data_IF_815539290074
#
_entry.id   IF_815539290074
#
_cell.length_a   1.000
_cell.length_b   1.000
_cell.length_c   1.000
_cell.angle_alpha   90.00
_cell.angle_beta   90.00
_cell.angle_gamma   90.00
#
_symmetry.space_group_name_H-M   'P 1'
#
loop_
_entity.id
_entity.type
_entity.pdbx_description
1 polymer ?
#
# COMPACT_ATOMS: atom_id res chain seq x y z
N UNK A 1 17.24 14.48 1.20
CA UNK A 1 18.50 13.63 0.51
C UNK A 1 18.34 12.77 -0.37
N UNK A 2 19.05 12.83 -1.80
CA UNK A 2 18.10 12.36 -2.44
C UNK A 2 17.92 10.68 -3.06
N UNK A 3 18.47 10.11 -1.81
CA UNK A 3 18.03 8.63 -1.73
C UNK A 3 16.48 8.54 -1.10
N UNK A 4 15.93 9.50 -0.27
CA UNK A 4 14.51 9.43 0.62
C UNK A 4 13.79 9.69 -0.61
N UNK A 5 13.96 10.70 -1.67
CA UNK A 5 12.86 11.24 -2.54
C UNK A 5 13.28 9.72 -3.85
N UNK A 6 13.99 9.60 -3.90
CA UNK A 6 14.02 7.73 -5.22
C UNK A 6 12.65 6.83 -3.85
N UNK A 7 13.25 6.64 -3.05
CA UNK A 7 12.47 5.73 -2.21
C UNK A 7 10.60 6.05 -2.04
N UNK A 8 10.68 6.90 -2.04
CA UNK A 8 8.76 7.65 -1.64
C UNK A 8 7.68 7.09 -3.07
N UNK A 9 8.44 6.98 -4.15
CA UNK A 9 7.35 7.03 -5.67
C UNK A 9 8.30 5.48 -6.38
N UNK A 10 8.98 4.48 -6.10
CA UNK A 10 9.65 3.21 -7.33
C UNK A 10 9.92 2.50 -5.58
N UNK A 11 9.66 1.29 -6.60
CA UNK A 11 9.83 -0.16 -6.59
C UNK A 11 11.69 -0.32 -6.17
N UNK A 12 11.91 -0.10 -5.18
CA UNK A 12 13.60 0.10 -4.87
C UNK A 12 14.25 -1.08 -5.47
N UNK A 13 13.72 -2.03 -5.24
CA UNK A 13 14.52 -3.15 -5.55
C UNK A 13 14.80 -3.24 -7.23
N UNK A 14 14.25 -2.70 -7.54
CA UNK A 14 14.62 -2.41 -9.27
C UNK A 14 15.44 -1.38 -9.29
N UNK A 15 15.05 0.00 -8.87
CA UNK A 15 16.08 0.53 -8.98
C UNK A 15 17.61 0.64 -8.37
N UNK A 16 17.73 -0.53 -7.82
CA UNK A 16 19.12 -1.26 -7.16
C UNK A 16 19.33 -1.89 -8.11
N UNK A 17 18.66 -2.65 -8.72
CA UNK A 17 19.21 -3.54 -9.70
C UNK A 17 19.78 -2.81 -11.07
N UNK A 18 18.78 -1.59 -11.65
CA UNK A 18 18.95 -1.14 -12.83
C UNK A 18 20.00 -0.06 -12.62
N UNK A 19 19.91 0.98 -11.69
CA UNK A 19 20.33 1.89 -11.50
C UNK A 19 21.85 1.86 -11.28
N UNK A 20 21.43 1.20 -9.67
CA UNK A 20 22.65 0.70 -9.00
C UNK A 20 23.37 0.21 -8.74
N UNK A 21 23.77 -1.02 -9.92
CA UNK A 21 23.93 -2.34 -9.68
C UNK A 21 24.59 -3.07 -8.31
N UNK A 22 23.62 -3.10 -7.94
CA UNK A 22 24.30 -3.31 -6.39
C UNK A 22 24.98 -2.49 -5.39
N UNK A 23 25.68 -1.37 -5.97
CA UNK A 23 26.29 -0.81 -4.97
C UNK A 23 25.79 -0.32 -3.64
N UNK A 24 24.57 0.06 -2.79
CA UNK A 24 24.20 0.26 -2.17
C UNK A 24 23.44 -0.72 -1.06
N UNK A 25 24.00 -2.12 -1.60
CA UNK A 25 23.31 -3.03 -0.58
C UNK A 25 23.84 -3.41 0.71
N UNK A 26 24.95 -3.17 0.67
CA UNK A 26 25.42 -2.95 2.37
C UNK A 26 25.05 -1.49 2.99
N UNK A 27 24.37 -0.59 2.40
CA UNK A 27 23.73 0.42 3.24
C UNK A 27 22.25 0.50 3.15
N UNK A 28 21.61 -0.31 2.54
CA UNK A 28 20.25 -0.75 2.73
C UNK A 28 20.32 -1.52 4.22
N UNK A 29 20.94 -2.40 4.02
CA UNK A 29 21.27 -3.78 5.00
C UNK A 29 21.00 -3.24 6.19
N UNK A 30 22.17 -2.28 6.42
CA UNK A 30 22.48 -1.50 7.30
C UNK A 30 21.73 -0.80 7.97
N UNK A 31 21.10 -0.26 7.60
CA UNK A 31 20.08 1.12 7.63
C UNK A 31 18.68 0.05 7.97
N UNK A 32 18.20 -1.14 7.23
CA UNK A 32 17.33 -1.67 7.77
C UNK A 32 17.85 -2.82 9.16
N UNK A 33 18.89 -3.09 9.23
CA UNK A 33 19.04 -3.93 10.57
C UNK A 33 19.65 -3.04 11.77
N UNK A 34 20.19 -1.81 11.70
CA UNK A 34 21.02 -1.08 12.92
C UNK A 34 20.25 -0.07 13.14
N UNK A 35 19.18 0.98 11.71
CA UNK A 35 18.72 1.91 12.29
C UNK A 35 17.19 1.62 12.13
N UNK A 36 16.72 0.50 11.90
CA UNK A 36 15.45 -0.27 12.17
C UNK A 36 14.29 1.13 11.61
N UNK A 37 14.93 1.66 10.14
CA UNK A 37 13.46 2.20 9.61
C UNK A 37 12.97 1.56 8.52
N UNK A 38 11.75 2.06 8.35
CA UNK A 38 10.39 0.81 7.96
C UNK A 38 10.62 1.80 6.54
N UNK A 39 11.53 2.29 5.84
CA UNK A 39 11.49 2.40 4.39
C UNK A 39 12.51 1.32 4.10
N UNK A 40 13.69 1.38 4.66
CA UNK A 40 14.62 0.48 4.53
C UNK A 40 14.33 -1.12 4.97
N UNK A 41 13.71 -1.27 5.94
CA UNK A 41 13.55 -2.87 6.32
C UNK A 41 12.28 -3.42 5.09
N UNK A 42 11.54 -2.38 4.78
CA UNK A 42 10.83 -2.88 3.36
C UNK A 42 11.91 -2.83 1.79
N UNK A 43 12.69 -2.38 1.50
CA UNK A 43 13.36 -2.41 0.62
C UNK A 43 14.22 -3.50 0.79
N UNK A 44 15.08 -3.96 1.83
CA UNK A 44 15.80 -5.00 2.36
C UNK A 44 15.16 -6.39 2.40
N UNK A 45 13.92 -6.09 3.39
CA UNK A 45 12.63 -7.29 2.71
C UNK A 45 12.33 -7.72 1.53
N UNK A 46 12.35 -6.68 0.68
CA UNK A 46 12.18 -7.02 -0.69
C UNK A 46 13.15 -7.32 -1.25
N UNK A 47 14.27 -6.87 -1.47
CA UNK A 47 15.24 -7.50 -1.98
C UNK A 47 15.76 -8.58 -1.61
N UNK A 48 15.50 -9.71 -0.58
CA UNK A 48 15.79 -11.05 -0.03
C UNK A 48 14.34 -11.43 -0.41
N UNK A 49 13.50 -11.28 -0.13
CA UNK A 49 12.33 -12.12 -1.03
C UNK A 49 12.13 -12.62 -2.17
N UNK A 50 12.66 -11.48 -3.08
CA UNK A 50 12.76 -11.95 -5.09
C UNK A 50 14.33 -12.24 -5.20
N UNK A 51 15.58 -11.68 -4.18
CA UNK A 51 16.60 -12.48 -4.31
C UNK A 51 17.79 -11.47 -5.45
N UNK A 52 16.95 -10.33 -5.18
CA UNK A 52 17.41 -8.94 -6.01
C UNK A 52 18.74 -8.81 -5.10
N UNK A 53 19.95 -8.56 -5.70
CA UNK A 53 21.39 -8.14 -5.30
C UNK A 53 21.72 -8.62 -4.13
N UNK A 54 21.48 -9.86 -3.76
CA UNK A 54 21.41 -10.76 -2.39
C UNK A 54 20.83 -11.87 -2.84
N UNK A 55 21.30 -13.05 -1.73
CA UNK A 55 20.92 -14.51 -1.83
C UNK A 55 19.48 -14.45 -1.75
N UNK A 56 18.87 -15.11 -2.31
CA UNK A 56 16.76 -15.24 -2.32
C UNK A 56 16.80 -15.16 -0.40
N UNK A 57 16.15 -15.08 0.54
CA UNK A 57 15.90 -15.42 1.70
C UNK A 57 14.67 -15.12 2.22
N UNK A 58 12.91 -16.11 2.05
CA UNK A 58 11.83 -15.60 1.63
C UNK A 58 11.26 -15.14 3.06
N UNK A 59 11.48 -15.87 3.85
CA UNK A 59 11.21 -16.12 5.54
C UNK A 59 11.72 -14.49 6.10
N UNK A 60 13.18 -14.55 5.87
CA UNK A 60 13.63 -13.35 6.45
C UNK A 60 12.94 -12.09 5.85
N UNK A 61 13.04 -12.02 4.32
CA UNK A 61 12.23 -11.04 3.67
C UNK A 61 10.89 -10.67 4.20
N UNK A 62 9.94 -11.55 3.88
CA UNK A 62 8.58 -11.52 4.85
C UNK A 62 8.99 -11.19 6.27
N UNK A 63 9.61 -11.61 6.96
CA UNK A 63 9.85 -10.81 8.24
C UNK A 63 10.33 -9.59 8.41
N UNK A 64 11.25 -8.94 7.62
CA UNK A 64 11.43 -7.42 7.54
C UNK A 64 10.37 -6.90 7.14
N UNK A 65 9.49 -7.55 5.93
CA UNK A 65 8.14 -6.49 5.54
C UNK A 65 7.25 -6.30 6.34
N UNK A 66 6.73 -7.55 7.44
CA UNK A 66 6.14 -7.13 8.06
C UNK A 66 6.22 -6.26 9.77
N UNK A 67 7.58 -6.36 9.93
CA UNK A 67 8.07 -5.44 10.31
C UNK A 67 7.54 -3.85 10.06
N UNK A 68 8.23 -3.77 9.02
CA UNK A 68 7.63 -1.99 8.48
C UNK A 68 6.34 -1.88 8.16
N UNK A 69 5.54 -2.59 8.16
CA UNK A 69 4.26 -2.92 8.15
C UNK A 69 3.45 -2.35 9.44
N UNK A 70 3.77 -3.39 10.38
CA UNK A 70 3.60 -2.74 11.98
C UNK A 70 4.37 -1.84 12.31
N UNK A 71 5.30 -1.19 12.00
CA UNK A 71 6.05 0.22 11.95
C UNK A 71 5.19 1.27 11.57
N UNK A 72 4.17 1.24 10.81
CA UNK A 72 3.37 2.14 9.93
C UNK A 72 3.99 2.19 8.38
N UNK A 73 4.49 1.68 8.04
CA UNK A 73 4.88 1.80 6.40
C UNK A 73 3.86 1.37 5.87
N UNK A 74 2.90 2.58 4.86
CA UNK A 74 2.07 2.27 4.28
C UNK A 74 2.23 1.18 2.93
N UNK A 75 3.35 1.56 2.28
CA UNK A 75 3.85 0.03 1.13
C UNK A 75 3.85 -0.94 1.61
N UNK A 76 4.38 -1.08 2.85
CA UNK A 76 4.84 -2.06 3.31
C UNK A 76 3.11 -3.06 3.78
N UNK A 77 2.26 -2.09 4.55
CA UNK A 77 0.99 -2.83 4.71
C UNK A 77 0.17 -3.28 3.47
N UNK A 78 0.33 -2.41 1.89
CA UNK A 78 -0.63 -2.39 1.12
C UNK A 78 0.62 -4.20 0.38
N UNK A 79 1.72 -4.30 0.48
CA UNK A 79 2.27 -5.46 0.00
C UNK A 79 1.93 -6.71 0.85
N UNK A 80 1.81 -7.01 1.99
CA UNK A 80 1.51 -7.56 3.14
C UNK A 80 -0.29 -7.73 2.81
N UNK A 81 -1.28 -6.76 2.44
CA UNK A 81 -2.62 -7.32 2.43
C UNK A 81 -2.22 -8.63 1.49
N UNK A 82 -1.42 -7.52 0.40
CA UNK A 82 -1.76 -8.52 -1.14
C UNK A 82 -1.55 -9.95 -1.12
N UNK A 83 -0.64 -9.75 -0.06
CA UNK A 83 -0.18 -11.30 0.68
C UNK A 83 -0.92 -12.02 0.91
N UNK A 84 -1.95 -11.34 1.89
CA UNK A 84 -3.32 -12.21 2.71
C UNK A 84 -4.41 -12.69 1.57
N UNK A 85 -4.40 -11.59 0.53
CA UNK A 85 -5.66 -11.24 -0.49
C UNK A 85 -5.25 -12.68 -1.52
N UNK A 86 -3.49 -12.97 -1.85
CA UNK A 86 -3.21 -14.20 -2.60
C UNK A 86 -3.23 -15.46 -2.25
N UNK A 87 -3.22 -15.19 -0.87
CA UNK A 87 -2.29 -16.60 -0.28
C UNK A 87 -1.13 -16.77 -0.53
N UNK A 88 -0.06 -15.55 -0.89
CA UNK A 88 1.67 -15.92 -1.39
C UNK A 88 1.97 -15.34 -0.12
N UNK A 89 3.18 -16.37 0.35
CA UNK A 89 3.62 -16.54 1.46
C UNK A 89 2.82 -16.42 2.97
N UNK A 90 1.82 -16.38 3.00
CA UNK A 90 1.20 -16.39 3.87
C UNK A 90 0.08 -16.68 3.63
N UNK A 91 -1.15 -17.50 4.93
CA UNK A 91 -2.32 -18.56 4.62
C UNK A 91 -2.89 -16.93 4.02
N UNK A 92 -4.04 -17.65 2.92
CA UNK A 92 -5.33 -16.19 2.60
C UNK A 92 -6.05 -16.25 3.56
N UNK A 93 -6.10 -14.87 3.91
CA UNK A 93 -7.34 -14.37 4.65
C UNK A 93 -7.67 -12.54 4.35
N UNK A 94 -8.89 -12.92 3.83
CA UNK A 94 -9.41 -11.70 3.01
C UNK A 94 -9.80 -10.66 4.19
N UNK A 95 -9.88 -10.88 5.37
CA UNK A 95 -10.39 -9.81 6.32
C UNK A 95 -9.19 -9.32 7.05
N UNK A 96 -7.93 -10.06 6.91
CA UNK A 96 -6.68 -9.26 7.10
C UNK A 96 -5.71 -8.41 6.36
N UNK A 97 -6.23 -9.13 4.89
CA UNK A 97 -5.41 -8.07 4.18
C UNK A 97 -6.78 -7.01 3.94
N UNK A 98 -8.28 -6.77 3.88
CA UNK A 98 -8.88 -5.79 3.84
C UNK A 98 -8.32 -4.72 5.42
N UNK A 99 -8.11 -5.17 6.10
CA UNK A 99 -7.89 -4.39 7.69
C UNK A 99 -6.10 -3.97 7.55
N UNK A 100 -5.33 -4.44 6.56
CA UNK A 100 -4.01 -3.79 6.53
C UNK A 100 -4.63 -2.87 5.19
N UNK A 101 -5.16 -3.08 4.65
CA UNK A 101 -5.52 -2.25 2.86
C UNK A 101 -6.07 -0.97 3.63
N UNK A 102 -7.08 -1.21 4.76
CA UNK A 102 -7.94 0.39 5.25
C UNK A 102 -7.10 1.06 6.18
N UNK A 103 -6.42 0.27 6.53
CA UNK A 103 -4.98 0.94 7.87
C UNK A 103 -4.07 2.42 6.66
N UNK A 104 -3.81 1.60 5.72
CA UNK A 104 -2.52 1.92 4.82
C UNK A 104 -3.44 3.13 4.03
N UNK A 105 -4.77 2.87 3.89
CA UNK A 105 -5.34 3.86 3.20
C UNK A 105 -5.69 5.02 4.33
N UNK A 106 -6.41 5.13 5.34
CA UNK A 106 -6.42 5.79 6.17
C UNK A 106 -4.69 6.45 6.54
N UNK A 107 -3.58 5.63 6.36
CA UNK A 107 -2.17 6.71 6.29
C UNK A 107 -2.41 7.95 5.14
N UNK A 108 -3.12 7.68 4.34
CA UNK A 108 -3.00 8.56 2.98
C UNK A 108 -2.78 8.38 1.90
N UNK A 109 -2.33 7.36 1.75
CA UNK A 109 -1.70 5.90 0.72
C UNK A 109 -2.84 6.17 -0.53
N UNK A 110 -2.78 6.87 -1.57
CA UNK A 110 -3.38 6.99 -2.34
C UNK A 110 -3.58 5.48 -3.28
N UNK A 111 -2.76 4.55 -3.52
CA UNK A 111 -3.08 3.44 -4.11
C UNK A 111 -3.73 2.67 -3.10
N UNK A 112 -3.36 2.72 -1.60
CA UNK A 112 -4.26 2.05 -1.05
C UNK A 112 -5.65 2.29 -0.65
N UNK A 113 -5.77 3.50 -0.84
CA UNK A 113 -7.42 4.07 -1.16
C UNK A 113 -8.85 3.55 -2.28
N UNK A 114 -7.66 3.35 -3.49
CA UNK A 114 -8.12 2.67 -4.86
C UNK A 114 -8.21 1.18 -4.20
N UNK A 115 -7.33 0.49 -4.22
CA UNK A 115 -7.29 -0.73 -3.59
C UNK A 115 -8.39 -1.09 -2.29
N UNK A 116 -8.71 -0.41 -1.69
CA UNK A 116 -9.50 -1.07 -0.27
C UNK A 116 -10.96 -0.44 -1.10
N UNK A 117 -11.18 0.36 -1.91
CA UNK A 117 -12.42 0.64 -2.40
C UNK A 117 -12.54 -0.35 -3.21
N UNK A 118 -11.88 -0.85 -3.54
CA UNK A 118 -12.33 -1.50 -4.86
C UNK A 118 -12.44 -3.20 -3.69
N UNK A 119 -11.57 -3.46 -3.13
CA UNK A 119 -12.41 -4.87 -2.01
C UNK A 119 -13.61 -4.54 -1.32
N UNK A 120 -14.07 -3.28 -0.78
CA UNK A 120 -15.53 -2.99 -0.71
C UNK A 120 -16.70 -3.36 -1.47
N UNK A 121 -16.03 -2.84 -2.80
CA UNK A 121 -17.13 -3.26 -3.95
C UNK A 121 -17.34 -4.42 -4.37
N UNK A 122 -16.05 -5.27 -4.38
CA UNK A 122 -16.18 -6.61 -4.40
C UNK A 122 -17.01 -7.62 -3.13
N UNK A 123 -17.53 -6.72 -2.21
CA UNK A 123 -17.98 -7.42 -1.14
C UNK A 123 -16.98 -8.19 0.23
N UNK A 124 -15.75 -7.36 -0.20
CA UNK A 124 -14.98 -7.72 0.73
C UNK A 124 -14.74 -6.59 2.17
N UNK A 125 -15.03 -6.65 3.52
CA UNK A 125 -15.22 -5.52 4.59
C UNK A 125 -16.64 -5.31 4.67
N UNK A 126 -17.08 -4.04 5.37
CA UNK A 126 -17.84 -3.88 6.03
C UNK A 126 -18.93 -2.45 5.09
N UNK A 127 -20.07 -3.04 4.67
CA UNK A 127 -20.54 -2.16 3.68
C UNK A 127 -21.00 -0.36 4.57
N UNK A 128 -20.83 -0.47 5.52
CA UNK A 128 -20.81 0.29 6.71
C UNK A 128 -19.80 1.55 6.33
N UNK A 129 -18.67 1.41 5.60
CA UNK A 129 -17.41 1.93 5.42
C UNK A 129 -17.58 2.46 3.90
N UNK A 130 -18.41 1.75 3.31
CA UNK A 130 -18.48 2.57 2.46
C UNK A 130 -18.83 4.36 1.61
N UNK A 131 -19.36 5.15 3.15
CA UNK A 131 -19.14 6.40 2.91
C UNK A 131 -17.54 7.11 3.17
N UNK A 132 -17.15 6.23 4.09
CA UNK A 132 -15.53 6.78 3.78
C UNK A 132 -14.70 6.62 2.75
N UNK A 133 -15.14 5.14 2.05
CA UNK A 133 -14.06 4.89 0.98
C UNK A 133 -14.52 5.90 -0.27
N UNK A 134 -15.69 6.35 -0.67
CA UNK A 134 -16.33 7.31 -1.34
C UNK A 134 -15.73 9.21 -0.80
N UNK A 135 -15.77 8.88 0.04
CA UNK A 135 -15.38 10.41 0.28
C UNK A 135 -13.52 10.47 0.54
N UNK A 136 -13.04 9.09 0.95
CA UNK A 136 -11.65 9.46 0.44
C UNK A 136 -11.21 9.39 -1.22
N UNK A 137 -11.81 8.58 -1.96
CA UNK A 137 -11.50 8.72 -3.40
C UNK A 137 -12.11 10.03 -4.13
N UNK A 138 -13.39 10.33 -3.51
CA UNK A 138 -13.62 11.74 -4.09
C UNK A 138 -12.72 12.41 -4.07
N UNK A 139 -11.96 12.95 -2.86
CA UNK A 139 -10.98 13.46 -2.52
C UNK A 139 -9.37 13.51 -2.77
N UNK A 140 -9.53 12.19 -3.65
CA UNK A 140 -8.12 11.61 -4.18
C UNK A 140 -7.69 12.21 -5.25
N UNK A 141 -6.76 12.98 -5.59
CA UNK A 141 -6.76 13.00 -7.13
C UNK A 141 -5.39 12.19 -7.72
N UNK A 142 -5.12 11.02 -9.03
CA UNK A 142 -4.33 10.37 -9.28
C UNK A 142 -3.96 11.24 -10.39
N UNK A 143 -2.23 10.69 -11.09
CA UNK A 143 -1.20 11.20 -12.44
C UNK A 143 -1.89 10.53 -13.42
N UNK A 144 -2.14 9.08 -13.26
CA UNK A 144 -2.26 8.43 -14.60
C UNK A 144 -3.88 7.84 -14.93
N UNK A 145 -4.07 7.88 -15.97
CA UNK A 145 -5.25 7.79 -16.34
C UNK A 145 -5.93 6.61 -16.23
N UNK A 146 -5.08 5.27 -15.92
CA UNK A 146 -5.74 4.09 -15.51
C UNK A 146 -6.60 4.05 -13.90
N UNK A 147 -5.64 5.19 -12.80
CA UNK A 147 -6.35 5.30 -11.84
C UNK A 147 -7.03 6.34 -11.42
N UNK A 148 -7.13 6.92 -12.38
CA UNK A 148 -8.89 7.95 -12.38
C UNK A 148 -9.55 7.29 -13.38
N UNK A 149 -9.50 6.52 -14.23
CA UNK A 149 -10.53 5.39 -14.63
C UNK A 149 -11.22 4.34 -13.47
N UNK A 150 -10.54 3.76 -12.92
CA UNK A 150 -10.36 3.20 -11.64
C UNK A 150 -11.28 4.35 -10.53
N UNK A 151 -10.74 5.08 -9.97
CA UNK A 151 -11.33 6.03 -9.27
C UNK A 151 -13.06 6.12 -9.56
N UNK A 152 -13.21 6.89 -11.07
CA UNK A 152 -14.44 6.98 -11.60
C UNK A 152 -14.98 5.84 -11.08
N UNK A 153 -14.87 4.45 -11.50
CA UNK A 153 -15.71 3.45 -11.72
C UNK A 153 -16.64 2.96 -10.13
N UNK A 154 -15.20 2.86 -9.50
CA UNK A 154 -15.56 2.89 -8.32
C UNK A 154 -16.19 3.75 -6.96
N UNK A 155 -15.98 5.18 -7.67
CA UNK A 155 -17.08 5.90 -7.24
C UNK A 155 -18.68 5.57 -7.34
N UNK A 156 -18.56 5.56 -8.67
CA UNK A 156 -19.83 4.42 -9.79
C UNK A 156 -20.88 3.57 -8.61
N UNK A 157 -20.15 2.46 -8.82
CA UNK A 157 -20.46 1.48 -7.66
C UNK A 157 -20.76 2.12 -6.06
N UNK A 158 -19.89 2.81 -5.43
CA UNK A 158 -20.53 3.22 -4.20
C UNK A 158 -21.33 3.76 -3.80
N UNK A 159 -21.64 4.74 -4.98
CA UNK A 159 -22.79 5.89 -4.94
C UNK A 159 -24.18 5.29 -4.79
N UNK A 160 -24.22 4.23 -5.89
CA UNK A 160 -25.61 2.94 -5.75
C UNK A 160 -25.72 2.48 -4.26
N UNK A 161 -25.32 2.37 -3.14
CA UNK A 161 -25.34 1.91 -2.09
C UNK A 161 -25.39 3.10 -0.69
N UNK A 162 -25.35 4.47 -1.44
CA UNK A 162 -24.99 6.00 -0.10
C UNK A 162 -26.53 6.47 -0.09
N UNK A 163 -27.02 6.54 0.40
CA UNK A 163 -28.41 8.56 0.16
C UNK A 163 -27.72 9.14 -0.08
N UNK A 164 -28.64 9.98 -1.12
CA UNK A 164 -28.08 11.01 -1.31
C UNK A 164 -27.51 12.21 -0.67
N UNK A 165 -28.28 12.47 0.70
CA UNK A 165 -27.48 13.30 1.56
C UNK A 165 -26.17 12.46 2.17
N UNK A 166 -26.04 11.57 1.97
CA UNK A 166 -24.57 11.10 2.17
C UNK A 166 -23.90 11.34 1.37
N UNK A 167 -23.99 11.68 0.04
CA UNK A 167 -22.88 11.61 -0.73
C UNK A 167 -22.64 13.24 -0.70
N UNK A 168 -23.81 14.12 -1.05
CA UNK A 168 -23.30 15.88 -0.68
C UNK A 168 -22.91 15.78 0.39
N UNK A 169 -23.04 14.89 1.65
CA UNK A 169 -22.04 15.31 2.58
C UNK A 169 -20.53 15.02 2.82
N UNK A 170 -20.41 14.07 1.74
CA UNK A 170 -19.08 13.71 1.51
C UNK A 170 -18.31 14.37 0.59
N UNK A 171 -18.87 14.96 -0.33
CA UNK A 171 -18.48 15.90 -1.33
C UNK A 171 -17.85 17.47 -0.68
N UNK A 172 -18.67 17.50 0.10
CA UNK A 172 -18.95 19.12 1.15
C UNK A 172 -18.18 19.27 2.07
N UNK A 173 -17.56 17.60 2.58
CA UNK A 173 -16.12 17.56 3.35
C UNK A 173 -14.89 17.45 3.16
N UNK A 174 -14.12 18.66 3.33
CA UNK A 174 -12.70 18.87 2.96
C UNK A 174 -11.94 18.68 4.26
N UNK A 175 -11.43 17.40 3.74
CA UNK A 175 -10.31 16.86 4.95
C UNK A 175 -8.92 17.57 5.03
N UNK A 176 -9.13 17.54 6.37
CA UNK A 176 -8.05 17.83 6.92
C UNK A 176 -6.64 17.62 6.70
N UNK A 177 -5.63 17.51 5.27
CA UNK A 177 -4.63 17.00 5.43
C UNK A 177 -3.21 17.40 5.50
#
# INVERSE_FOLDING_TARGET
>A
DKMNSIIENTDIASVVKTRDRCQFTSDIEDRARLVKSPVFMYAWGSMLLDGICVQQDRDLGLGYIRRAADDGYAPAMVKVAQFFERGLFLSQNLTLSEQYMHTAAALGSKSARLAWADMLVRGYGNPSLYEEAFCWLYHSSYQDDYSNMKKDYLETELKKHLPPNVIARSIAFEPDY
#
